data_IF_185429238445
#
_entry.id   IF_185429238445
#
_cell.length_a   1.000
_cell.length_b   1.000
_cell.length_c   1.000
_cell.angle_alpha   90.00
_cell.angle_beta   90.00
_cell.angle_gamma   90.00
#
_symmetry.space_group_name_H-M   'P 1'
#
loop_
_entity.id
_entity.type
_entity.pdbx_description
1 polymer ?
#
# COMPACT_ATOMS: atom_id res chain seq x y z
N UNK A 1 -51.12 -15.20 20.32
CA UNK A 1 -51.11 -14.34 18.64
C UNK A 1 -49.78 -14.03 18.89
N UNK A 2 -48.70 -14.95 18.36
CA UNK A 2 -47.65 -14.00 18.21
C UNK A 2 -47.37 -13.85 16.59
N UNK A 3 -47.68 -12.44 16.87
CA UNK A 3 -47.22 -11.43 15.31
C UNK A 3 -45.51 -12.31 14.80
N UNK A 4 -45.71 -13.34 13.90
CA UNK A 4 -44.71 -13.35 13.04
C UNK A 4 -45.08 -12.30 12.05
N UNK A 5 -43.03 -11.83 12.64
CA UNK A 5 -42.34 -10.73 11.86
C UNK A 5 -41.77 -11.29 10.49
N UNK A 6 -42.79 -11.63 9.37
CA UNK A 6 -42.08 -11.57 8.13
C UNK A 6 -41.29 -11.12 7.57
N UNK A 7 -40.38 -11.59 8.41
CA UNK A 7 -38.75 -10.95 7.66
C UNK A 7 -38.61 -9.95 6.54
N UNK A 8 -38.81 -8.51 6.66
CA UNK A 8 -39.16 -7.78 5.46
C UNK A 8 -38.37 -7.99 3.77
N UNK A 9 -38.34 -8.97 3.37
CA UNK A 9 -38.15 -9.11 1.93
C UNK A 9 -37.65 -7.58 1.16
N UNK A 10 -36.72 -7.01 1.28
CA UNK A 10 -36.64 -5.60 1.01
C UNK A 10 -36.06 -6.13 -0.84
N UNK A 11 -37.15 -5.60 -1.15
CA UNK A 11 -37.06 -6.04 -2.72
C UNK A 11 -35.69 -5.70 -3.48
N UNK A 12 -34.86 -6.29 -3.48
CA UNK A 12 -33.24 -6.53 -4.22
C UNK A 12 -34.08 -5.22 -5.64
N UNK A 13 -33.18 -3.94 -5.12
CA UNK A 13 -33.12 -2.83 -6.09
C UNK A 13 -32.07 -2.89 -7.26
N UNK A 14 -32.55 -2.80 -8.77
CA UNK A 14 -31.86 -2.96 -9.52
C UNK A 14 -31.17 -1.53 -9.81
N UNK A 15 -30.97 -0.47 -9.07
CA UNK A 15 -31.06 0.90 -9.69
C UNK A 15 -29.85 1.53 -9.10
N UNK A 16 -29.04 0.62 -8.28
CA UNK A 16 -27.70 0.46 -7.99
C UNK A 16 -27.41 1.38 -6.41
N UNK A 17 -28.34 2.08 -6.51
CA UNK A 17 -28.95 2.31 -5.09
C UNK A 17 -29.06 1.52 -4.39
N UNK A 18 -28.77 1.62 -2.94
CA UNK A 18 -29.36 0.77 -1.82
C UNK A 18 -29.57 1.42 -0.89
N UNK A 19 -30.64 0.77 0.36
CA UNK A 19 -30.69 0.95 1.80
C UNK A 19 -30.39 0.54 3.13
N UNK A 20 -29.85 1.61 3.82
CA UNK A 20 -28.71 1.51 4.36
C UNK A 20 -29.35 1.48 5.61
N UNK A 21 -30.90 0.90 6.32
CA UNK A 21 -31.58 0.93 7.52
C UNK A 21 -32.78 2.30 6.79
N UNK A 22 -33.21 2.32 8.02
CA UNK A 22 -34.25 3.55 8.56
C UNK A 22 -33.79 4.85 8.38
N UNK A 23 -32.64 5.36 7.46
CA UNK A 23 -32.17 6.39 7.38
C UNK A 23 -32.29 6.52 5.77
N UNK A 24 -33.00 7.26 5.49
CA UNK A 24 -32.95 7.66 3.64
C UNK A 24 -32.28 8.43 3.29
N UNK A 25 -30.37 7.88 3.84
CA UNK A 25 -29.97 8.27 2.63
C UNK A 25 -29.10 7.71 1.90
N UNK A 26 -28.78 8.24 0.81
CA UNK A 26 -27.91 7.91 -0.61
C UNK A 26 -27.19 6.94 -0.60
N UNK A 27 -26.98 5.09 -0.07
CA UNK A 27 -26.24 4.09 -0.37
C UNK A 27 -26.00 3.75 -1.62
N UNK A 28 -24.94 3.27 -1.99
CA UNK A 28 -25.04 2.96 -3.59
C UNK A 28 -24.47 1.49 -3.33
N UNK A 29 -24.81 0.59 -4.17
CA UNK A 29 -23.88 -0.96 -4.72
C UNK A 29 -22.68 -0.44 -5.54
N UNK A 30 -21.72 -1.34 -4.81
CA UNK A 30 -20.40 -0.88 -5.39
C UNK A 30 -19.40 -2.59 -4.87
N UNK A 31 -18.70 -2.93 -5.63
CA UNK A 31 -17.63 -4.02 -5.27
C UNK A 31 -17.29 -3.81 -4.07
N UNK A 32 -17.01 -5.34 -3.21
CA UNK A 32 -16.35 -5.26 -2.21
C UNK A 32 -15.18 -4.73 -1.63
N UNK A 33 -14.66 -4.78 -2.81
CA UNK A 33 -12.67 -3.67 -2.74
C UNK A 33 -12.97 -2.37 -2.66
N UNK A 34 -13.98 -1.47 -2.73
CA UNK A 34 -14.14 -0.37 -3.08
C UNK A 34 -14.83 0.62 -2.27
N UNK A 35 -16.15 0.42 -1.19
CA UNK A 35 -16.04 1.02 -0.31
C UNK A 35 -15.09 1.51 0.66
N UNK A 36 -15.04 2.77 0.90
CA UNK A 36 -14.45 3.25 1.82
C UNK A 36 -15.07 3.64 2.99
N UNK A 37 -16.39 3.13 3.15
CA UNK A 37 -17.46 3.46 4.39
C UNK A 37 -18.09 1.82 5.11
N UNK A 38 -19.27 2.17 5.44
CA UNK A 38 -20.04 1.00 5.83
C UNK A 38 -20.15 -0.01 5.09
N UNK A 39 -20.25 -1.19 4.85
CA UNK A 39 -20.93 -2.13 4.41
C UNK A 39 -21.93 -2.72 4.59
N UNK A 40 -23.11 -2.84 3.79
CA UNK A 40 -24.56 -3.97 4.36
C UNK A 40 -24.86 -4.73 3.58
N UNK A 41 -24.64 -5.83 3.56
CA UNK A 41 -24.54 -7.24 3.26
C UNK A 41 -26.27 -7.49 2.72
N UNK A 42 -26.09 -8.37 1.51
CA UNK A 42 -27.26 -8.51 1.00
C UNK A 42 -28.56 -7.75 0.04
N UNK A 43 -28.14 -6.44 0.73
CA UNK A 43 -28.76 -5.02 -0.24
C UNK A 43 -28.82 -5.13 -1.35
N UNK A 44 -27.87 -5.63 -2.13
CA UNK A 44 -27.24 -5.43 -3.55
C UNK A 44 -27.40 -6.96 -4.14
N UNK A 45 -26.63 -6.81 -5.73
CA UNK A 45 -27.16 -7.81 -6.31
C UNK A 45 -25.83 -8.82 -5.89
N UNK A 46 -25.45 -10.05 -6.47
CA UNK A 46 -24.35 -10.45 -6.75
C UNK A 46 -22.90 -10.50 -6.97
N UNK A 47 -22.47 -9.90 -6.13
CA UNK A 47 -20.90 -9.67 -6.38
C UNK A 47 -20.67 -8.11 -6.37
N UNK A 48 -21.74 -7.57 -5.03
CA UNK A 48 -21.86 -6.17 -4.97
C UNK A 48 -22.63 -5.81 -3.50
N UNK A 49 -21.56 -4.91 -3.08
CA UNK A 49 -22.53 -4.73 -1.50
C UNK A 49 -22.85 -3.32 -1.19
N UNK A 50 -23.53 -3.06 -0.50
CA UNK A 50 -24.21 -1.08 -0.55
C UNK A 50 -23.25 -1.07 0.27
N UNK A 51 -22.83 -0.32 -0.32
CA UNK A 51 -21.86 0.60 0.79
C UNK A 51 -22.32 2.20 1.24
N UNK A 52 -21.83 3.21 1.97
CA UNK A 52 -22.51 3.64 2.71
C UNK A 52 -21.43 4.57 3.72
N UNK A 53 -21.31 5.96 2.52
CA UNK A 53 -20.13 6.52 2.94
C UNK A 53 -20.57 7.84 3.81
N UNK A 54 -20.77 7.89 4.95
CA UNK A 54 -21.28 9.36 5.88
C UNK A 54 -19.73 9.90 6.39
N UNK A 55 -19.95 11.25 6.33
CA UNK A 55 -18.33 11.52 7.35
C UNK A 55 -19.40 11.82 8.42
N UNK A 56 -18.41 11.54 9.64
CA UNK A 56 -18.86 11.15 10.96
C UNK A 56 -17.66 12.36 11.80
N UNK A 57 -18.19 12.99 12.66
CA UNK A 57 -17.45 14.14 13.47
C UNK A 57 -17.68 13.94 15.04
N UNK A 58 -16.72 13.21 15.71
CA UNK A 58 -16.60 13.11 17.11
C UNK A 58 -15.60 14.38 18.34
N UNK A 59 -15.18 14.13 19.16
CA UNK A 59 -14.96 14.96 20.02
C UNK A 59 -13.27 14.82 19.50
N UNK A 60 -12.67 13.64 19.19
CA UNK A 60 -11.28 13.51 18.70
C UNK A 60 -11.23 13.42 17.44
N UNK A 61 -12.29 13.83 16.22
CA UNK A 61 -11.65 13.87 15.00
C UNK A 61 -13.03 14.21 14.25
N UNK A 62 -12.27 13.93 13.46
CA UNK A 62 -13.75 13.73 11.96
C UNK A 62 -13.19 12.45 11.05
N UNK A 63 -14.11 11.68 10.48
CA UNK A 63 -13.60 10.75 9.99
C UNK A 63 -14.90 10.08 9.24
N UNK A 64 -15.02 8.54 8.96
CA UNK A 64 -16.02 7.90 8.03
C UNK A 64 -16.87 6.81 8.86
N UNK A 65 -18.01 6.72 8.47
CA UNK A 65 -18.76 5.33 9.78
C UNK A 65 -17.81 4.31 8.68
N UNK A 66 -17.88 3.25 10.02
CA UNK A 66 -17.34 2.36 9.52
C UNK A 66 -17.62 0.62 10.49
N UNK A 67 -17.81 -0.19 9.98
CA UNK A 67 -18.10 -1.08 10.72
C UNK A 67 -16.98 -1.86 11.24
N UNK A 68 -16.64 -1.87 12.62
CA UNK A 68 -15.86 -2.00 13.85
C UNK A 68 -15.16 -3.64 13.84
N UNK A 69 -16.40 -4.36 13.53
CA UNK A 69 -16.16 -6.06 13.11
C UNK A 69 -15.56 -6.35 12.32
N UNK A 70 -15.53 -5.42 11.02
CA UNK A 70 -15.33 -5.88 9.66
C UNK A 70 -14.19 -5.21 9.00
N UNK A 71 -14.10 -3.75 8.70
CA UNK A 71 -13.56 -2.97 8.55
C UNK A 71 -12.56 -2.63 9.44
N UNK A 72 -10.92 -2.61 8.69
CA UNK A 72 -9.62 -1.63 9.18
C UNK A 72 -10.27 -0.65 9.34
N UNK A 73 -10.14 -0.18 10.48
CA UNK A 73 -9.70 1.58 10.58
C UNK A 73 -8.36 2.07 10.63
N UNK A 74 -7.60 3.02 9.60
CA UNK A 74 -6.30 3.71 9.64
C UNK A 74 -5.97 4.21 10.82
N UNK A 75 -6.79 3.97 12.19
CA UNK A 75 -7.04 4.95 13.02
C UNK A 75 -8.08 4.35 14.54
N UNK A 76 -8.21 4.92 15.29
CA UNK A 76 -9.32 4.51 15.76
C UNK A 76 -10.77 4.48 15.77
N UNK A 77 -11.81 3.62 16.62
CA UNK A 77 -13.27 3.70 16.23
C UNK A 77 -13.78 4.52 17.43
N UNK A 78 -14.11 5.42 17.42
CA UNK A 78 -15.49 6.19 18.25
C UNK A 78 -16.63 5.98 17.80
N UNK A 79 -17.32 5.85 19.35
CA UNK A 79 -19.12 5.83 19.52
C UNK A 79 -18.84 7.37 19.76
N UNK A 80 -19.77 7.64 19.11
CA UNK A 80 -20.60 8.95 19.12
C UNK A 80 -21.32 9.45 20.17
N UNK A 81 -22.05 10.28 20.45
CA UNK A 81 -23.09 11.13 21.59
C UNK A 81 -24.10 10.08 21.07
N UNK A 82 -24.93 9.01 22.03
CA UNK A 82 -26.40 8.48 21.41
C UNK A 82 -27.59 9.66 21.32
N UNK A 83 -27.05 10.87 21.75
CA UNK A 83 -28.21 11.81 21.42
C UNK A 83 -28.07 12.69 20.46
N UNK A 84 -26.95 12.59 19.45
CA UNK A 84 -26.27 12.91 17.95
C UNK A 84 -25.47 11.92 17.60
N UNK A 85 -26.23 10.91 17.32
CA UNK A 85 -24.93 9.26 16.98
C UNK A 85 -24.84 9.99 15.52
N UNK A 86 -23.76 10.04 15.06
CA UNK A 86 -23.09 10.73 13.36
C UNK A 86 -23.30 9.04 12.44
N UNK A 87 -23.29 8.35 13.21
CA UNK A 87 -23.49 7.16 12.40
C UNK A 87 -24.18 6.46 12.54
N UNK A 88 -25.10 5.89 11.84
CA UNK A 88 -26.52 5.40 11.70
C UNK A 88 -26.29 4.28 11.91
N UNK A 89 -27.20 3.18 12.25
CA UNK A 89 -27.11 1.86 12.48
C UNK A 89 -26.87 0.95 13.84
N UNK A 90 -26.75 -0.32 14.00
CA UNK A 90 -26.02 -0.60 15.15
C UNK A 90 -24.89 -0.18 16.17
N UNK A 91 -24.79 -0.81 17.02
CA UNK A 91 -23.37 -0.46 17.88
C UNK A 91 -22.05 -1.00 17.13
N UNK A 92 -21.75 -1.63 16.17
CA UNK A 92 -21.01 -1.73 15.50
C UNK A 92 -20.70 -1.04 14.64
N UNK A 93 -21.26 0.18 13.84
CA UNK A 93 -21.05 0.95 13.17
C UNK A 93 -20.47 2.21 14.10
N UNK A 94 -19.39 2.69 13.69
CA UNK A 94 -18.68 3.20 14.40
C UNK A 94 -17.91 4.48 13.53
N UNK A 95 -17.42 5.81 14.10
CA UNK A 95 -16.69 6.92 13.15
C UNK A 95 -15.17 6.35 13.69
N UNK A 96 -15.07 5.88 12.22
CA UNK A 96 -13.16 5.61 12.30
C UNK A 96 -12.52 7.05 11.59
N UNK A 97 -11.72 7.77 13.23
CA UNK A 97 -10.82 8.74 13.15
C UNK A 97 -9.41 8.21 12.48
N UNK A 98 -9.06 8.97 11.33
CA UNK A 98 -7.78 8.72 10.96
C UNK A 98 -6.86 9.04 12.02
N UNK A 99 -5.88 8.71 11.92
CA UNK A 99 -4.03 9.23 12.74
C UNK A 99 -4.27 10.87 12.32
N UNK A 100 -4.46 11.20 11.08
CA UNK A 100 -4.22 12.24 10.42
C UNK A 100 -5.47 13.56 10.33
N UNK A 101 -6.93 12.85 11.16
CA UNK A 101 -7.50 14.05 11.34
C UNK A 101 -8.18 13.58 12.78
N UNK A 102 -7.18 13.12 13.89
CA UNK A 102 -7.43 13.19 15.03
C UNK A 102 -6.78 14.34 15.74
N UNK A 103 -7.92 15.41 16.50
CA UNK A 103 -7.75 16.46 17.15
C UNK A 103 -6.38 15.86 18.41
N UNK A 104 -5.84 15.49 17.77
CA UNK A 104 -4.27 15.26 19.15
C UNK A 104 -4.25 16.52 19.73
N UNK A 105 -4.19 17.08 20.40
CA UNK A 105 -4.85 18.64 21.22
C UNK A 105 -3.46 18.49 21.64
N UNK A 106 -2.89 18.85 20.43
CA UNK A 106 -1.64 20.51 20.99
C UNK A 106 -2.27 21.47 20.35
N UNK A 107 -2.95 21.95 21.08
CA UNK A 107 -3.69 23.48 20.73
C UNK A 107 -2.21 24.77 20.76
N UNK A 108 -1.83 24.34 19.73
CA UNK A 108 -0.89 25.38 19.51
C UNK A 108 -2.13 26.36 18.83
N UNK A 109 -2.39 27.19 19.47
CA UNK A 109 -3.44 28.53 20.09
C UNK A 109 -2.74 29.33 18.85
N UNK A 110 -3.52 29.21 17.52
CA UNK A 110 -3.65 29.88 16.43
C UNK A 110 -5.24 30.02 15.69
N UNK A 111 -5.88 31.20 16.58
CA UNK A 111 -7.03 31.71 16.00
C UNK A 111 -7.26 32.13 14.47
N UNK A 112 -7.59 31.24 13.79
CA UNK A 112 -8.46 32.07 12.69
C UNK A 112 -8.95 31.11 12.27
N UNK A 113 -10.45 31.83 12.48
CA UNK A 113 -11.36 31.39 11.63
C UNK A 113 -11.68 31.35 10.38
N UNK A 114 -11.68 30.65 9.67
CA UNK A 114 -12.32 30.64 8.42
C UNK A 114 -13.81 29.45 8.17
N UNK A 115 -14.63 29.97 8.17
CA UNK A 115 -15.88 29.18 7.17
C UNK A 115 -15.51 28.37 5.99
N UNK A 116 -15.58 27.56 5.74
CA UNK A 116 -16.17 26.55 4.46
C UNK A 116 -15.20 26.40 3.44
N UNK A 117 -15.33 24.58 3.12
CA UNK A 117 -15.33 24.49 1.80
C UNK A 117 -13.88 23.45 1.18
N UNK A 118 -14.16 22.37 0.89
CA UNK A 118 -13.23 21.48 0.04
C UNK A 118 -11.57 21.68 0.41
N UNK A 119 -11.30 20.37 0.97
CA UNK A 119 -10.08 19.77 1.35
C UNK A 119 -9.28 19.62 0.47
N UNK A 120 -8.18 20.32 -0.38
CA UNK A 120 -6.66 20.51 -0.68
C UNK A 120 -6.17 20.35 0.26
N UNK A 121 -5.31 19.78 0.30
CA UNK A 121 -3.76 19.87 1.49
C UNK A 121 -2.91 21.48 0.81
N UNK A 122 -3.07 22.27 2.13
CA UNK A 122 -2.24 23.39 2.01
C UNK A 122 -0.86 23.13 1.33
N UNK A 123 -0.74 24.13 0.88
CA UNK A 123 0.48 23.97 -0.56
C UNK A 123 1.99 23.72 0.48
N UNK A 124 1.77 24.23 1.70
CA UNK A 124 2.88 23.89 2.43
C UNK A 124 3.13 22.78 3.07
N UNK A 125 2.45 21.84 3.41
CA UNK A 125 2.32 20.54 3.36
C UNK A 125 2.88 19.50 2.40
N UNK A 126 2.39 19.80 1.22
CA UNK A 126 3.13 19.30 -0.44
C UNK A 126 4.39 19.38 -0.29
N UNK A 127 4.63 20.63 -0.22
CA UNK A 127 6.24 21.24 -0.30
C UNK A 127 7.16 20.83 0.65
N UNK A 128 6.65 19.90 1.80
CA UNK A 128 7.78 19.42 2.88
C UNK A 128 8.45 18.09 2.42
N UNK A 129 7.37 17.49 1.89
CA UNK A 129 7.51 16.18 1.06
C UNK A 129 8.24 15.96 0.31
N UNK A 130 7.89 16.70 -0.96
CA UNK A 130 8.88 17.07 -2.65
C UNK A 130 10.28 17.42 -2.02
N UNK A 131 10.27 18.61 -0.99
CA UNK A 131 11.67 18.71 -0.80
C UNK A 131 12.44 17.59 0.04
N UNK A 132 12.16 16.98 0.74
CA UNK A 132 12.81 15.60 1.12
C UNK A 132 13.53 14.99 0.27
N UNK A 133 12.43 14.07 -0.30
CA UNK A 133 12.84 13.37 -1.86
C UNK A 133 13.83 14.08 -2.31
N UNK A 134 14.02 15.13 -3.22
CA UNK A 134 15.12 15.64 -4.00
C UNK A 134 16.08 15.93 -3.41
N UNK A 135 16.61 16.08 -2.08
CA UNK A 135 17.14 16.79 -1.28
C UNK A 135 17.82 15.10 -0.85
N UNK A 136 17.15 14.22 -0.37
CA UNK A 136 17.55 12.90 -0.13
C UNK A 136 18.51 12.01 -1.27
N UNK A 137 18.04 11.89 -2.32
CA UNK A 137 18.23 11.74 -3.89
C UNK A 137 19.79 12.10 -4.14
N UNK A 138 19.68 13.40 -4.13
CA UNK A 138 21.29 14.60 -4.44
C UNK A 138 22.55 13.81 -3.48
N UNK A 139 22.09 13.90 -2.05
CA UNK A 139 22.73 13.26 -0.99
C UNK A 139 23.56 11.85 -1.14
N UNK A 140 22.40 10.86 -1.42
CA UNK A 140 22.28 9.60 -1.41
C UNK A 140 23.29 9.14 -2.71
N UNK A 141 22.84 9.76 -4.43
CA UNK A 141 23.54 9.65 -4.97
C UNK A 141 25.27 9.82 -4.96
N UNK A 142 25.40 11.24 -4.37
CA UNK A 142 26.97 12.07 -4.17
C UNK A 142 27.68 10.40 -3.33
N UNK A 143 27.26 10.27 -2.27
CA UNK A 143 28.05 9.44 -1.46
C UNK A 143 28.07 7.71 -1.77
N UNK A 144 27.27 7.83 -2.97
CA UNK A 144 27.23 6.34 -3.63
C UNK A 144 28.21 6.04 -4.58
N UNK A 145 28.24 7.41 -5.42
CA UNK A 145 29.23 7.64 -6.47
C UNK A 145 31.08 7.69 -6.04
N UNK A 146 31.11 8.54 -4.70
CA UNK A 146 32.38 8.56 -3.48
C UNK A 146 32.54 7.12 -3.47
N UNK A 147 31.92 6.05 -3.00
CA UNK A 147 31.97 4.96 -1.82
C UNK A 147 32.75 3.96 -3.67
N UNK A 148 31.64 4.26 -4.45
CA UNK A 148 31.94 3.25 -5.89
C UNK A 148 33.47 3.28 -6.54
N UNK A 149 33.49 5.34 -6.80
CA UNK A 149 34.59 5.53 -6.84
C UNK A 149 35.67 4.98 -6.42
N UNK A 150 36.07 5.33 -5.29
CA UNK A 150 37.01 5.18 -4.54
C UNK A 150 37.27 3.44 -3.84
N UNK A 151 36.23 2.43 -3.86
CA UNK A 151 36.48 1.38 -4.05
C UNK A 151 36.72 0.78 -5.14
N UNK A 152 36.30 1.22 -6.33
CA UNK A 152 36.99 0.90 -7.84
C UNK A 152 38.07 1.24 -8.32
N UNK A 153 38.72 2.54 -7.70
CA UNK A 153 39.95 2.81 -7.76
C UNK A 153 41.24 1.96 -6.76
N UNK A 154 40.12 1.98 -5.86
CA UNK A 154 41.48 0.68 -5.05
C UNK A 154 41.67 -0.49 -5.49
N UNK A 155 40.57 -1.21 -6.23
CA UNK A 155 40.62 -2.42 -7.11
C UNK A 155 41.33 -2.51 -8.30
N UNK A 156 41.74 -0.68 -8.86
CA UNK A 156 42.64 -1.08 -10.29
C UNK A 156 44.17 -1.05 -9.52
N UNK A 157 44.52 -0.59 -8.54
CA UNK A 157 45.99 -0.45 -8.17
C UNK A 157 46.78 -2.04 -7.94
N UNK A 158 46.01 -2.86 -7.71
CA UNK A 158 46.23 -4.26 -7.86
C UNK A 158 46.70 -5.25 -9.70
N UNK A 159 46.46 -3.81 -10.66
CA UNK A 159 45.93 -4.31 -11.90
C UNK A 159 47.36 -3.54 -12.61
N UNK A 160 48.28 -3.34 -11.51
CA UNK A 160 49.66 -2.11 -12.21
C UNK A 160 50.69 -3.07 -12.46
N UNK A 161 51.06 -3.60 -11.10
CA UNK A 161 52.39 -4.42 -10.66
C UNK A 161 52.58 -5.30 -11.77
N UNK A 162 51.33 -6.07 -12.62
CA UNK A 162 51.67 -7.27 -13.39
C UNK A 162 52.45 -7.28 -14.90
N UNK A 163 51.75 -5.55 -15.21
CA UNK A 163 51.86 -5.45 -16.75
C UNK A 163 53.81 -4.71 -17.02
N UNK A 164 54.42 -4.28 -15.88
CA UNK A 164 55.75 -3.87 -16.02
C UNK A 164 56.83 -4.82 -16.30
N UNK A 165 56.41 -6.31 -15.54
CA UNK A 165 57.12 -7.44 -15.36
C UNK A 165 57.38 -8.15 -16.80
N UNK A 166 56.29 -7.76 -18.02
CA UNK A 166 56.02 -8.77 -19.15
C UNK A 166 56.81 -7.68 -20.14
N UNK A 167 57.06 -6.48 -19.81
CA UNK A 167 57.32 -5.49 -21.41
C UNK A 167 59.06 -5.33 -21.23
N UNK A 168 59.92 -6.30 -20.34
CA UNK A 168 61.63 -6.43 -20.34
C UNK A 168 62.01 -7.75 -21.17
N UNK A 169 60.81 -8.60 -21.58
CA UNK A 169 61.45 -9.32 -22.52
C UNK A 169 61.57 -9.68 -23.68
N UNK A 170 60.96 -9.14 -24.28
CA UNK A 170 60.62 -9.16 -25.96
C UNK A 170 60.88 -8.23 -26.83
N UNK A 171 62.13 -7.38 -26.34
CA UNK A 171 63.10 -7.34 -27.54
C UNK A 171 64.07 -8.01 -28.06
N UNK A 172 63.98 -8.41 -29.61
CA UNK A 172 64.69 -8.87 -30.23
C UNK A 172 63.93 -10.32 -30.97
N UNK A 173 62.65 -9.88 -31.73
CA UNK A 173 62.73 -10.62 -32.85
C UNK A 173 62.34 -9.62 -34.49
N UNK A 174 63.41 -9.70 -35.10
CA UNK A 174 62.85 -8.77 -36.42
C UNK A 174 62.21 -9.76 -37.61
N UNK A 175 61.76 -9.27 -38.49
CA UNK A 175 61.87 -9.33 -39.74
C UNK A 175 60.22 -10.32 -39.59
N UNK A 176 59.25 -10.10 -40.71
CA UNK A 176 59.29 -9.19 -42.47
C UNK A 176 57.82 -9.85 -42.75
N UNK A 177 57.83 -8.46 -43.23
CA UNK A 177 56.71 -8.67 -44.68
C UNK A 177 55.05 -9.42 -44.75
N UNK A 178 54.50 -8.25 -45.59
CA UNK A 178 53.79 -8.51 -46.60
C UNK A 178 52.00 -8.88 -46.35
N UNK A 179 51.70 -7.66 -46.19
CA UNK A 179 50.08 -8.00 -47.49
C UNK A 179 49.04 -8.79 -47.15
N UNK A 180 48.19 -8.07 -47.45
CA UNK A 180 46.65 -8.35 -48.06
C UNK A 180 45.34 -7.48 -47.38
N UNK A 181 45.14 -7.03 -48.17
CA UNK A 181 43.53 -6.48 -48.40
C UNK A 181 42.50 -7.72 -48.71
N UNK A 182 41.99 -7.50 -47.97
CA UNK A 182 40.33 -8.78 -48.25
C UNK A 182 39.15 -7.92 -47.14
N UNK A 183 38.59 -7.08 -47.83
CA UNK A 183 37.21 -7.26 -47.24
C UNK A 183 36.51 -8.57 -48.13
N UNK A 184 35.09 -8.58 -48.03
CA UNK A 184 34.38 -8.96 -46.95
C UNK A 184 33.52 -10.23 -47.57
N UNK A 185 33.14 -11.06 -46.46
CA UNK A 185 31.78 -12.13 -46.48
C UNK A 185 31.10 -12.16 -45.31
N UNK A 186 30.05 -11.76 -45.45
CA UNK A 186 28.91 -12.20 -45.04
C UNK A 186 28.50 -13.22 -44.54
N UNK A 187 28.34 -14.21 -42.91
CA UNK A 187 27.92 -15.06 -42.79
C UNK A 187 26.84 -14.48 -41.91
N UNK A 188 25.02 -15.42 -42.00
CA UNK A 188 24.14 -14.81 -41.40
C UNK A 188 24.39 -16.02 -39.93
N UNK A 189 23.02 -16.21 -39.35
CA UNK A 189 22.55 -16.48 -38.54
C UNK A 189 22.81 -17.97 -37.22
N UNK A 190 23.13 -17.03 -36.34
CA UNK A 190 21.68 -17.72 -35.16
C UNK A 190 22.10 -17.02 -34.26
N UNK A 191 20.62 -16.39 -33.77
CA UNK A 191 19.72 -16.01 -33.01
C UNK A 191 19.98 -17.14 -31.94
N UNK A 192 20.40 -17.35 -31.14
CA UNK A 192 20.21 -18.44 -30.33
C UNK A 192 18.96 -17.69 -28.64
N UNK A 193 18.37 -18.35 -29.43
CA UNK A 193 17.31 -18.17 -28.12
C UNK A 193 17.64 -18.79 -27.03
N UNK A 194 17.73 -17.49 -26.31
CA UNK A 194 18.33 -18.29 -24.70
C UNK A 194 17.33 -18.74 -23.85
N UNK A 195 17.35 -19.94 -24.01
CA UNK A 195 16.77 -21.01 -22.89
C UNK A 195 16.93 -20.27 -21.46
N UNK A 196 16.10 -19.18 -21.14
CA UNK A 196 16.12 -18.85 -19.50
C UNK A 196 15.68 -20.37 -18.88
N UNK A 197 16.49 -20.82 -18.43
CA UNK A 197 16.79 -21.95 -17.14
C UNK A 197 15.77 -21.48 -16.22
N UNK A 198 14.78 -22.46 -16.05
CA UNK A 198 13.47 -23.04 -15.16
C UNK A 198 14.32 -23.17 -13.76
N UNK A 199 14.61 -21.60 -13.51
CA UNK A 199 15.08 -21.92 -11.65
C UNK A 199 14.54 -22.42 -11.00
N UNK A 200 15.43 -23.70 -10.58
CA UNK A 200 15.12 -24.39 -9.65
C UNK A 200 14.99 -23.71 -7.97
N UNK A 201 13.76 -24.03 -7.57
CA UNK A 201 13.03 -23.26 -6.59
C UNK A 201 13.05 -24.81 -5.50
N UNK A 202 14.35 -25.14 -5.23
CA UNK A 202 14.49 -26.12 -4.41
C UNK A 202 13.99 -25.10 -2.91
N UNK A 203 12.61 -25.29 -2.37
CA UNK A 203 12.82 -24.83 -1.22
C UNK A 203 12.77 -25.56 -0.36
N UNK A 204 14.34 -26.07 0.16
CA UNK A 204 14.40 -26.76 1.70
C UNK A 204 13.25 -26.32 2.13
N UNK A 205 12.16 -27.80 2.60
CA UNK A 205 11.70 -27.53 4.16
C UNK A 205 12.33 -27.72 4.96
N UNK A 206 12.37 -26.31 6.22
CA UNK A 206 13.40 -26.91 7.03
C UNK A 206 12.25 -27.49 7.75
N UNK A 207 13.25 -28.60 8.90
CA UNK A 207 13.30 -29.36 9.31
C UNK A 207 12.08 -29.03 10.72
N UNK A 208 11.66 -28.36 10.70
CA UNK A 208 11.03 -27.82 11.81
C UNK A 208 9.51 -28.37 11.12
N UNK A 209 8.64 -29.08 10.98
CA UNK A 209 7.02 -29.26 10.75
C UNK A 209 6.53 -29.01 12.15
N UNK A 210 6.26 -27.61 12.64
CA UNK A 210 5.40 -27.88 13.32
C UNK A 210 4.28 -26.59 12.85
N UNK A 211 3.39 -26.47 12.20
CA UNK A 211 2.12 -25.76 12.12
C UNK A 211 1.13 -25.81 13.02
N UNK A 212 1.56 -24.81 13.89
CA UNK A 212 0.81 -24.64 15.50
C UNK A 212 -0.37 -23.84 14.77
N UNK A 213 -0.81 -24.47 15.00
CA UNK A 213 -2.73 -24.00 15.34
C UNK A 213 -3.22 -24.16 16.09
N UNK A 214 -2.68 -23.33 17.28
CA UNK A 214 -4.06 -23.50 18.27
C UNK A 214 -3.72 -21.80 19.10
N UNK A 215 -4.78 -21.36 19.40
CA UNK A 215 -5.51 -20.85 20.47
C UNK A 215 -6.51 -20.54 20.06
N UNK A 216 -7.75 -20.15 20.96
CA UNK A 216 -8.87 -21.14 21.60
C UNK A 216 -9.64 -20.67 22.14
N UNK A 217 -11.21 -21.21 21.99
CA UNK A 217 -12.33 -20.54 22.47
C UNK A 217 -12.58 -19.54 23.56
N UNK A 218 -13.09 -18.60 23.29
CA UNK A 218 -13.50 -17.94 24.70
C UNK A 218 -15.18 -17.89 24.51
N UNK A 219 -16.15 -18.75 25.10
CA UNK A 219 -17.08 -19.28 25.69
C UNK A 219 -17.71 -17.56 26.40
N UNK A 220 -18.16 -17.05 26.62
CA UNK A 220 -18.41 -15.94 27.28
C UNK A 220 -20.38 -16.45 27.09
N UNK A 221 -20.49 -16.90 28.67
CA UNK A 221 -21.49 -16.81 29.76
C UNK A 221 -22.61 -15.50 29.61
N UNK A 222 -23.65 -16.21 29.31
CA UNK A 222 -24.36 -15.27 29.69
C UNK A 222 -25.06 -14.47 31.04
N UNK A 223 -25.46 -13.55 30.52
CA UNK A 223 -25.89 -12.69 32.02
C UNK A 223 -27.12 -12.22 31.79
N UNK A 224 -28.21 -12.55 32.68
CA UNK A 224 -29.15 -12.30 33.05
C UNK A 224 -29.29 -11.23 33.78
N UNK A 225 -29.95 -10.12 33.31
CA UNK A 225 -30.50 -9.18 34.46
C UNK A 225 -31.48 -8.02 34.16
#
# INVERSE_FOLDING_TARGET
>A
MEDVDLGLLFPRQSSGTCSAGSVAEEATCVPESTCDGAFFPNQCGTGSECCFIRPCTVSQGSGLCKNDTRDACDGDFYTGDPSDAPCPGDDTIRCCVTFESMNNGTDTNNSSNLNGSSNGLTGSQIGGIVGGVVGGVIVLSALFLVFFFGYWRKRQRDRQDLNVLETTVHENRKEDENGGQGRPVSEVEAKEVGELDAGNERRELDGHGQAVYELEGRSVEGRKG
#
